data_IF_439776440473
#
_entry.id   IF_439776440473
#
_cell.length_a   1.000
_cell.length_b   1.000
_cell.length_c   1.000
_cell.angle_alpha   90.00
_cell.angle_beta   90.00
_cell.angle_gamma   90.00
#
_symmetry.space_group_name_H-M   'P 1'
#
loop_
_entity.id
_entity.type
_entity.pdbx_description
1 polymer ?
#
# COMPACT_ATOMS: atom_id res chain seq x y z
N UNK A 1 4.86 9.04 -10.61
CA UNK A 1 4.00 8.23 -10.77
C UNK A 1 4.42 7.02 -9.55
N UNK A 2 5.07 6.17 -9.38
CA UNK A 2 5.26 5.25 -8.44
C UNK A 2 5.59 5.86 -6.96
N UNK A 3 6.25 6.81 -6.88
CA UNK A 3 5.82 7.81 -5.30
C UNK A 3 4.36 8.40 -4.97
N UNK A 4 3.73 9.02 -5.74
CA UNK A 4 2.61 9.36 -5.62
C UNK A 4 1.59 8.10 -5.33
N UNK A 5 1.88 6.45 -5.95
CA UNK A 5 0.83 5.56 -5.66
C UNK A 5 1.75 5.11 -4.44
N UNK A 6 2.70 4.91 -4.04
CA UNK A 6 2.75 4.70 -2.61
C UNK A 6 2.44 5.44 -1.71
N UNK A 7 2.81 6.91 -1.77
CA UNK A 7 2.07 7.64 -0.58
C UNK A 7 0.25 7.68 -0.13
N UNK A 8 -0.16 7.11 -1.55
CA UNK A 8 -1.76 7.56 -1.87
C UNK A 8 -2.49 6.25 -1.22
N UNK A 9 -1.42 5.25 -1.43
CA UNK A 9 -1.85 3.71 -0.33
C UNK A 9 -1.64 4.17 1.21
N UNK A 10 -0.73 4.53 1.59
CA UNK A 10 0.20 4.91 2.80
C UNK A 10 -0.97 6.18 4.15
N UNK A 11 -1.49 6.78 2.58
CA UNK A 11 -2.57 7.89 3.50
C UNK A 11 -3.98 6.92 3.74
N UNK A 12 -4.10 5.84 2.73
CA UNK A 12 -5.72 4.98 2.45
C UNK A 12 -5.22 4.11 3.98
N UNK A 13 -4.23 3.50 4.28
CA UNK A 13 -4.43 2.95 5.03
C UNK A 13 -4.20 3.39 6.29
N UNK A 14 -3.49 4.48 6.80
CA UNK A 14 -3.68 4.98 7.78
C UNK A 14 -4.84 5.32 8.39
N UNK A 15 -5.72 6.24 7.27
CA UNK A 15 -6.93 6.44 7.54
C UNK A 15 -8.22 5.69 7.78
N UNK A 16 -7.88 4.42 7.31
CA UNK A 16 -8.82 3.29 7.68
C UNK A 16 -8.22 2.52 8.98
N UNK A 17 -6.92 2.74 9.20
CA UNK A 17 -6.55 1.83 10.65
C UNK A 17 -7.04 3.36 12.03
N UNK A 18 -7.45 4.47 11.21
CA UNK A 18 -7.78 5.02 12.35
C UNK A 18 -9.50 5.25 12.34
N UNK A 19 -9.79 4.43 11.87
CA UNK A 19 -11.28 4.95 11.64
C UNK A 19 -12.03 3.43 12.02
N UNK A 20 -11.11 2.10 11.60
CA UNK A 20 -11.67 1.35 11.99
C UNK A 20 -11.06 0.20 12.83
N UNK A 21 -10.31 0.82 13.37
CA UNK A 21 -8.93 0.37 14.37
C UNK A 21 -7.84 -0.76 13.75
N UNK A 22 -8.31 -0.98 12.69
CA UNK A 22 -7.31 -2.04 11.70
C UNK A 22 -7.47 -1.65 10.57
N UNK A 23 -6.37 -2.13 9.63
CA UNK A 23 -6.43 -2.16 8.15
C UNK A 23 -6.30 -3.24 7.68
N UNK A 24 -7.19 -3.87 6.42
CA UNK A 24 -6.70 -5.00 5.71
C UNK A 24 -6.09 -4.12 4.21
N UNK A 25 -5.91 -3.08 3.82
CA UNK A 25 -5.53 -2.25 3.14
C UNK A 25 -4.27 -2.44 2.53
N UNK A 26 -3.70 -2.23 1.17
CA UNK A 26 -2.36 -3.25 1.36
C UNK A 26 -1.25 -1.95 1.48
N UNK A 27 -0.40 -2.22 2.26
CA UNK A 27 0.72 -1.22 2.55
C UNK A 27 1.58 -0.65 1.42
N UNK A 28 2.34 0.55 1.42
CA UNK A 28 2.97 0.93 0.49
C UNK A 28 4.39 0.21 -0.23
N UNK A 29 4.49 0.05 -1.70
CA UNK A 29 5.40 -0.61 -2.25
C UNK A 29 6.25 0.70 -2.10
N UNK A 30 7.37 -0.68 -1.18
CA UNK A 30 8.84 0.48 -1.29
C UNK A 30 9.55 0.13 -2.52
N UNK A 31 10.57 0.85 -2.89
CA UNK A 31 10.94 0.77 -4.27
C UNK A 31 11.56 -0.43 -4.78
N UNK A 32 12.38 -1.18 -3.45
CA UNK A 32 13.11 -2.41 -3.36
C UNK A 32 12.48 -3.38 -3.23
N UNK A 33 10.87 -3.36 -3.09
CA UNK A 33 10.05 -4.57 -3.81
C UNK A 33 10.24 -5.24 -4.48
N UNK A 34 10.14 -6.65 -4.87
CA UNK A 34 10.15 -7.47 -5.97
C UNK A 34 8.87 -7.49 -6.65
N UNK A 35 9.03 -7.35 -7.73
CA UNK A 35 7.65 -7.23 -8.88
C UNK A 35 6.72 -8.53 -8.91
N UNK A 36 5.69 -8.47 -8.40
CA UNK A 36 4.92 -9.81 -8.56
C UNK A 36 4.65 -10.56 -9.55
N UNK A 37 5.13 -11.88 -9.51
CA UNK A 37 5.25 -12.82 -10.96
C UNK A 37 3.86 -13.30 -10.90
N UNK A 38 3.60 -13.11 -12.47
CA UNK A 38 2.07 -13.47 -12.32
C UNK A 38 2.70 -15.48 -12.71
N UNK A 39 1.55 -16.36 -12.17
CA UNK A 39 1.70 -17.81 -12.69
C UNK A 39 1.52 -18.15 -14.20
N UNK A 40 1.94 -19.03 -14.81
CA UNK A 40 2.06 -19.26 -16.01
C UNK A 40 1.02 -20.16 -16.70
#
# INVERSE_FOLDING_TARGET
>A
MVWAISEGRSCAAAVDEYLTGSTELPAPIVASKRPMMLPR
#
